data_IF_744526843401
#
_entry.id   IF_744526843401
#
_cell.length_a   1.000
_cell.length_b   1.000
_cell.length_c   1.000
_cell.angle_alpha   90.00
_cell.angle_beta   90.00
_cell.angle_gamma   90.00
#
_symmetry.space_group_name_H-M   'P 1'
#
loop_
_entity.id
_entity.type
_entity.pdbx_description
1 polymer ?
#
# COMPACT_ATOMS: atom_id res chain seq x y z
N UNK A 1 -6.61 -10.89 15.41
CA UNK A 1 -7.27 -11.74 16.34
C UNK A 1 -6.51 -13.30 16.19
N UNK A 2 -6.27 -13.95 15.58
CA UNK A 2 -5.49 -15.46 15.56
C UNK A 2 -4.01 -15.13 15.91
N UNK A 3 -2.92 -14.14 15.35
CA UNK A 3 -1.97 -13.82 16.08
C UNK A 3 -1.48 -13.26 17.19
N UNK A 4 -3.08 -12.86 17.62
CA UNK A 4 -2.86 -11.82 19.09
C UNK A 4 -1.81 -10.50 18.80
N UNK A 5 -1.82 -10.13 18.12
CA UNK A 5 -1.50 -8.84 18.10
C UNK A 5 -1.87 -7.40 17.84
N UNK A 6 -1.27 -6.49 17.98
CA UNK A 6 -2.30 -5.30 17.69
C UNK A 6 -2.11 -4.39 16.50
N UNK A 7 -3.03 -4.08 15.98
CA UNK A 7 -2.75 -3.17 14.72
C UNK A 7 -1.92 -2.38 14.88
N UNK A 8 -0.91 -2.00 14.06
CA UNK A 8 0.41 -1.70 14.04
C UNK A 8 0.53 -0.28 14.16
N UNK A 9 0.85 0.96 14.90
CA UNK A 9 0.64 2.33 14.81
C UNK A 9 1.86 2.71 14.78
N UNK A 10 2.96 2.89 14.75
CA UNK A 10 4.57 2.41 14.19
C UNK A 10 5.77 1.93 13.72
N UNK A 11 6.61 2.04 13.39
CA UNK A 11 7.18 0.62 12.20
C UNK A 11 7.97 -0.02 12.93
N UNK A 12 7.90 0.30 14.42
CA UNK A 12 8.21 -0.76 15.58
C UNK A 12 7.27 -2.50 15.42
N UNK A 13 5.90 -1.73 15.78
CA UNK A 13 4.91 -2.24 16.26
C UNK A 13 4.92 -3.18 14.76
N UNK A 14 4.87 -2.63 13.06
CA UNK A 14 4.45 -3.19 12.17
C UNK A 14 5.60 -3.93 11.66
N UNK A 15 6.81 -3.76 12.39
CA UNK A 15 7.77 -5.01 12.09
C UNK A 15 7.58 -6.34 13.39
N UNK A 16 7.35 -6.04 14.08
CA UNK A 16 6.69 -6.90 14.81
C UNK A 16 5.65 -7.95 14.36
N UNK A 17 4.32 -7.31 13.98
CA UNK A 17 3.30 -7.73 13.28
C UNK A 17 3.98 -8.59 12.02
N UNK A 18 4.70 -8.27 10.96
CA UNK A 18 5.20 -8.47 10.01
C UNK A 18 6.33 -9.98 10.50
N UNK A 19 7.24 -10.03 11.32
CA UNK A 19 7.55 -11.00 12.17
C UNK A 19 6.13 -12.40 12.74
N UNK A 20 6.03 -11.65 13.33
CA UNK A 20 4.30 -13.05 13.84
C UNK A 20 3.68 -13.45 12.42
N UNK A 21 3.18 -12.49 11.17
CA UNK A 21 2.91 -13.03 10.15
C UNK A 21 3.80 -14.36 9.48
N UNK A 22 5.16 -14.14 9.24
CA UNK A 22 6.27 -14.76 8.96
C UNK A 22 6.11 -16.41 9.82
N UNK A 23 6.57 -16.08 11.23
CA UNK A 23 6.47 -17.74 12.09
C UNK A 23 4.94 -18.06 12.55
N UNK A 24 4.07 -17.37 12.40
CA UNK A 24 2.61 -17.77 12.21
C UNK A 24 1.63 -19.17 10.78
N UNK A 25 0.73 -19.29 11.36
CA UNK A 25 0.20 -19.16 10.36
C UNK A 25 -1.75 -18.65 10.22
N UNK A 26 -1.62 -17.34 9.72
CA UNK A 26 -2.71 -16.68 10.04
C UNK A 26 -3.69 -16.86 9.19
N UNK A 27 -3.90 -17.75 8.18
CA UNK A 27 -4.79 -18.07 6.98
C UNK A 27 -5.30 -19.47 7.24
N UNK A 28 -4.63 -19.95 8.75
CA UNK A 28 -5.60 -21.33 9.07
C UNK A 28 -5.23 -22.23 8.48
N UNK A 29 -4.71 -22.57 7.17
CA UNK A 29 -4.39 -23.35 6.49
C UNK A 29 -3.68 -24.72 6.68
N UNK A 30 -2.56 -24.47 7.99
CA UNK A 30 -2.07 -25.44 9.07
C UNK A 30 -0.09 -25.66 8.05
N UNK A 31 -0.23 -24.71 7.07
CA UNK A 31 1.21 -24.61 6.52
C UNK A 31 1.53 -23.00 6.89
N UNK A 32 2.77 -22.89 7.90
CA UNK A 32 3.32 -21.63 8.52
C UNK A 32 4.56 -21.38 7.59
N UNK A 33 4.28 -21.66 6.16
CA UNK A 33 5.74 -21.29 5.40
C UNK A 33 5.44 -20.69 4.39
N UNK A 34 4.50 -20.83 3.89
CA UNK A 34 3.34 -19.71 2.50
C UNK A 34 3.06 -18.47 2.60
N UNK A 35 3.23 -18.01 3.81
CA UNK A 35 2.44 -16.44 4.00
C UNK A 35 3.94 -15.35 3.68
N UNK A 36 3.24 -14.82 2.75
CA UNK A 36 4.02 -13.51 2.62
C UNK A 36 3.71 -12.26 3.78
N UNK A 37 4.42 -11.61 4.68
CA UNK A 37 4.45 -10.72 5.50
C UNK A 37 3.92 -9.02 4.98
N UNK A 38 4.88 -9.35 3.92
CA UNK A 38 4.17 -7.83 3.32
C UNK A 38 4.65 -8.37 1.42
N UNK A 39 3.84 -8.43 0.74
CA UNK A 39 3.59 -8.32 -0.68
C UNK A 39 2.94 -7.26 -1.60
N UNK A 40 3.28 -7.43 -2.57
CA UNK A 40 3.05 -6.55 -3.89
C UNK A 40 3.77 -6.57 -5.15
N UNK A 41 3.42 -5.64 -5.84
CA UNK A 41 4.04 -5.58 -7.49
C UNK A 41 5.09 -4.36 -7.79
N UNK A 42 5.93 -4.55 -8.56
CA UNK A 42 6.56 -3.58 -8.91
C UNK A 42 6.63 -3.76 -10.74
N UNK A 43 6.30 -2.31 -10.95
CA UNK A 43 6.17 -2.05 -12.32
C UNK A 43 5.35 -1.38 -13.28
N UNK A 44 5.50 -0.51 -14.14
CA UNK A 44 4.66 0.37 -15.11
C UNK A 44 3.33 0.65 -14.57
N UNK A 45 2.61 -0.56 -14.38
CA UNK A 45 1.13 -0.85 -14.28
C UNK A 45 0.62 -0.57 -12.69
N UNK A 46 1.66 -0.27 -12.11
CA UNK A 46 1.65 -0.53 -10.54
C UNK A 46 0.95 0.95 -10.00
N UNK A 47 -0.33 1.58 -9.72
CA UNK A 47 -0.53 2.75 -9.23
C UNK A 47 -0.04 3.24 -7.92
N UNK A 48 -0.05 2.50 -7.24
CA UNK A 48 0.87 2.49 -6.14
C UNK A 48 1.79 1.92 -5.77
N UNK A 49 2.79 3.04 -5.09
CA UNK A 49 3.89 2.21 -4.66
C UNK A 49 3.82 1.91 -3.22
N UNK A 50 3.71 0.27 -3.16
CA UNK A 50 3.60 -0.23 -2.13
C UNK A 50 4.52 0.15 -0.53
N UNK A 51 5.55 0.68 -1.08
CA UNK A 51 6.41 0.83 0.49
C UNK A 51 6.32 2.93 0.31
N UNK A 52 4.98 3.27 -0.22
CA UNK A 52 4.75 4.72 0.13
C UNK A 52 4.34 4.66 2.03
N UNK A 53 3.59 3.89 2.14
CA UNK A 53 3.32 3.91 3.60
C UNK A 53 4.65 3.63 4.50
N UNK A 54 5.32 2.89 4.63
CA UNK A 54 6.50 2.80 5.09
C UNK A 54 7.31 4.16 5.08
N UNK A 55 7.78 4.80 3.54
CA UNK A 55 8.47 5.49 3.27
C UNK A 55 7.74 6.78 4.75
N UNK A 56 6.65 7.17 4.61
CA UNK A 56 6.14 8.50 5.22
C UNK A 56 6.54 8.41 7.03
N UNK A 57 6.44 7.55 7.27
CA UNK A 57 7.26 7.34 8.50
C UNK A 57 8.72 7.96 8.69
N UNK A 58 9.17 8.15 7.22
CA UNK A 58 10.85 8.56 7.34
C UNK A 58 10.64 10.19 6.98
N UNK A 59 9.08 10.73 6.74
CA UNK A 59 9.17 11.80 6.98
C UNK A 59 9.20 12.62 4.84
N UNK A 60 8.70 11.16 3.96
CA UNK A 60 9.25 11.32 3.09
C UNK A 60 7.16 11.17 2.47
N UNK A 61 6.67 11.95 1.41
CA UNK A 61 5.37 11.77 0.72
C UNK A 61 6.03 10.94 -1.11
N UNK A 62 7.26 10.84 -1.66
CA UNK A 62 7.71 10.76 -2.73
C UNK A 62 9.09 10.42 -2.30
N UNK A 63 9.61 9.27 -3.71
CA UNK A 63 10.93 8.84 -3.32
C UNK A 63 12.25 9.69 -4.19
N UNK A 64 11.59 10.72 -5.08
CA UNK A 64 12.15 11.49 -6.08
C UNK A 64 12.47 12.86 -5.47
N UNK A 65 11.33 13.67 -5.57
CA UNK A 65 11.51 15.17 -5.42
C UNK A 65 10.15 15.44 -4.60
N UNK A 66 10.26 16.23 -3.54
CA UNK A 66 8.95 16.51 -2.40
C UNK A 66 9.30 18.32 -2.31
N UNK A 67 8.64 18.71 -2.12
CA UNK A 67 8.70 19.95 -1.48
C UNK A 67 8.73 20.28 -0.06
N UNK A 68 9.04 20.79 1.08
CA UNK A 68 9.52 20.95 1.98
C UNK A 68 7.99 21.75 2.37
N UNK A 69 7.73 22.08 4.22
CA UNK A 69 6.84 23.03 4.08
C UNK A 69 6.98 24.17 4.05
N UNK A 70 8.41 25.13 3.65
CA UNK A 70 9.09 26.51 3.03
C UNK A 70 8.70 26.61 1.70
N UNK A 71 8.50 25.33 1.55
CA UNK A 71 8.17 24.99 -0.48
C UNK A 71 9.53 25.19 -1.35
N UNK A 72 10.37 25.03 -0.68
CA UNK A 72 11.86 24.69 -1.32
C UNK A 72 11.70 23.20 -1.40
N UNK A 73 11.90 22.61 -2.92
CA UNK A 73 12.40 21.70 -3.52
C UNK A 73 13.68 20.60 -3.00
N UNK A 74 13.31 19.42 -2.55
CA UNK A 74 14.14 18.74 -1.85
C UNK A 74 14.30 17.37 -3.02
N UNK A 75 15.69 16.97 -2.79
CA UNK A 75 15.47 15.64 -3.65
C UNK A 75 15.97 14.41 -2.25
N UNK A 76 14.88 13.26 -2.72
CA UNK A 76 14.57 12.90 -1.58
C UNK A 76 16.26 11.78 -1.64
N UNK A 77 16.29 11.17 -2.26
CA UNK A 77 17.46 10.38 -2.34
C UNK A 77 18.29 10.47 -1.84
N UNK A 78 18.95 11.71 -1.19
CA UNK A 78 20.15 12.53 -0.72
C UNK A 78 20.04 12.67 0.54
N UNK A 79 19.01 12.74 1.13
CA UNK A 79 18.48 12.83 2.48
C UNK A 79 18.74 11.74 3.50
N UNK A 80 19.36 11.95 4.96
CA UNK A 80 19.86 11.18 5.43
C UNK A 80 18.57 10.09 6.24
N UNK A 81 17.31 10.83 6.02
CA UNK A 81 15.97 9.96 6.71
C UNK A 81 15.42 9.24 5.58
N UNK A 82 16.32 9.17 4.64
CA UNK A 82 15.80 8.11 2.98
C UNK A 82 17.01 7.18 3.40
N UNK A 83 18.01 7.28 3.91
CA UNK A 83 19.03 6.14 3.95
C UNK A 83 18.75 5.28 5.02
N UNK A 84 18.26 5.57 6.60
CA UNK A 84 17.53 5.64 7.30
C UNK A 84 16.51 4.40 6.74
N UNK A 85 15.59 4.88 5.95
CA UNK A 85 14.42 4.14 5.52
C UNK A 85 15.18 2.71 4.39
N UNK A 86 16.12 3.16 3.81
CA UNK A 86 16.84 2.30 3.10
C UNK A 86 17.27 0.76 3.53
N UNK A 87 18.27 1.53 4.95
CA UNK A 87 18.43 0.32 6.11
C UNK A 87 17.08 -0.26 6.49
N UNK A 88 16.17 0.05 6.90
CA UNK A 88 14.74 -0.51 7.35
C UNK A 88 13.94 -1.05 6.04
N UNK A 89 14.63 -1.02 4.95
CA UNK A 89 13.20 -1.95 4.21
C UNK A 89 14.37 -2.87 3.98
N UNK A 90 16.25 -2.75 3.54
CA UNK A 90 17.66 -3.50 3.69
C UNK A 90 16.82 -5.11 4.91
N UNK A 91 16.60 -4.12 5.98
CA UNK A 91 16.44 -5.42 7.66
C UNK A 91 15.05 -6.01 6.49
N UNK A 92 14.03 -5.68 6.64
CA UNK A 92 12.73 -6.73 5.88
C UNK A 92 13.17 -7.45 4.83
N UNK A 93 13.72 -7.17 4.07
CA UNK A 93 13.77 -7.93 2.96
C UNK A 93 15.20 -9.24 3.10
N UNK A 94 16.16 -8.94 4.20
CA UNK A 94 16.97 -10.04 4.40
C UNK A 94 16.38 -10.99 5.50
N UNK A 95 15.42 -10.52 6.23
CA UNK A 95 14.90 -11.61 7.07
C UNK A 95 13.43 -12.11 6.76
N UNK A 96 13.67 -12.12 5.09
CA UNK A 96 12.40 -12.64 4.50
C UNK A 96 10.78 -12.19 4.71
N UNK A 97 10.75 -10.50 5.02
CA UNK A 97 9.30 -9.97 5.52
C UNK A 97 8.82 -9.57 4.49
N UNK A 98 9.99 -9.45 3.16
CA UNK A 98 8.99 -9.05 1.48
C UNK A 98 9.04 -10.31 1.04
N UNK A 99 7.78 -10.45 0.26
CA UNK A 99 7.79 -11.20 -0.81
C UNK A 99 9.00 -11.45 -1.87
N UNK A 100 9.48 -12.80 -2.02
CA UNK A 100 11.13 -12.83 -2.91
C UNK A 100 10.53 -12.41 -4.51
N UNK A 101 8.79 -12.56 -4.93
CA UNK A 101 8.23 -12.25 -5.87
C UNK A 101 8.14 -11.15 -6.29
N UNK A 102 8.19 -10.14 -5.28
CA UNK A 102 8.14 -8.83 -5.51
C UNK A 102 8.36 -7.79 -6.63
N UNK A 103 9.79 -7.53 -7.35
CA UNK A 103 10.24 -7.14 -8.20
C UNK A 103 9.94 -8.12 -9.14
N UNK A 104 9.14 -9.27 -9.19
CA UNK A 104 9.37 -9.82 -10.90
C UNK A 104 7.92 -10.69 -11.08
N UNK A 105 6.49 -11.00 -9.69
CA UNK A 105 5.46 -11.41 -10.07
C UNK A 105 4.60 -10.87 -11.18
N UNK A 106 3.60 -11.39 -11.81
CA UNK A 106 2.87 -10.52 -12.46
C UNK A 106 1.66 -10.33 -11.55
N UNK A 107 0.85 -9.32 -12.29
CA UNK A 107 -0.26 -8.88 -11.60
C UNK A 107 -1.36 -10.57 -11.16
N UNK A 108 -1.25 -11.56 -12.23
CA UNK A 108 -2.12 -12.41 -12.07
C UNK A 108 -1.96 -13.32 -10.62
N UNK A 109 -0.03 -13.21 -10.64
CA UNK A 109 0.35 -13.61 -9.06
C UNK A 109 0.03 -13.13 -8.35
N UNK A 110 0.08 -12.37 -8.36
CA UNK A 110 -0.14 -11.53 -7.17
C UNK A 110 -1.41 -11.42 -6.94
N UNK A 111 -2.22 -10.97 -7.56
CA UNK A 111 -3.92 -11.81 -7.05
C UNK A 111 -3.87 -12.76 -6.75
N UNK A 112 -3.44 -14.20 -7.28
CA UNK A 112 -3.77 -15.59 -7.04
C UNK A 112 -3.23 -15.45 -5.45
N UNK A 113 -2.30 -15.03 -5.13
CA UNK A 113 -1.69 -14.91 -3.28
C UNK A 113 -2.59 -14.13 -2.74
N UNK A 114 -3.06 -12.71 -3.08
CA UNK A 114 -4.40 -12.12 -2.07
C UNK A 114 -5.07 -13.35 -2.09
N UNK A 115 -5.96 -13.56 -3.47
CA UNK A 115 -6.97 -14.28 -2.99
C UNK A 115 -6.94 -15.48 -2.52
N UNK A 116 -5.68 -16.11 -2.20
CA UNK A 116 -5.55 -17.28 -1.12
C UNK A 116 -5.55 -16.77 0.14
N UNK A 117 -5.32 -15.68 0.45
CA UNK A 117 -5.17 -15.38 2.04
C UNK A 117 -3.83 -15.13 2.46
N UNK A 118 -2.78 -15.65 1.64
CA UNK A 118 -1.30 -15.67 1.75
C UNK A 118 -0.85 -14.26 2.24
N UNK A 119 -1.11 -13.28 2.01
CA UNK A 119 -0.76 -11.69 2.07
C UNK A 119 -0.82 -11.43 3.67
N UNK A 120 -0.03 -11.07 4.06
CA UNK A 120 -0.27 -10.10 5.53
C UNK A 120 -0.62 -8.79 5.63
N UNK A 121 -0.20 -8.22 4.81
CA UNK A 121 -0.29 -6.57 4.11
C UNK A 121 0.07 -6.43 2.89
N UNK A 122 -0.54 -5.28 2.05
CA UNK A 122 -0.25 -4.60 1.14
C UNK A 122 -0.84 -3.31 1.05
N UNK A 123 -0.75 -2.91 0.20
CA UNK A 123 -1.11 -1.25 -0.23
C UNK A 123 -2.05 -1.73 -1.78
N UNK A 124 -3.13 -1.26 -1.19
CA UNK A 124 -4.32 -1.61 -2.83
C UNK A 124 -5.63 -0.91 -2.56
N UNK A 125 -6.63 -0.68 -3.59
CA UNK A 125 -7.69 -0.07 -2.82
C UNK A 125 -8.64 -1.16 -2.76
N UNK A 126 -9.43 -1.21 -1.69
CA UNK A 126 -10.81 -2.42 -1.27
C UNK A 126 -11.32 -3.25 -2.57
N UNK A 127 -11.72 -1.96 -3.22
CA UNK A 127 -12.36 -2.25 -4.35
C UNK A 127 -11.94 -2.77 -5.36
N UNK A 128 -10.36 -3.14 -5.45
CA UNK A 128 -9.67 -3.80 -6.60
C UNK A 128 -9.32 -4.93 -5.95
N UNK A 129 -9.64 -5.39 -5.20
CA UNK A 129 -8.99 -6.83 -3.90
C UNK A 129 -10.12 -8.00 -4.93
N UNK A 130 -9.42 -8.94 -5.21
CA UNK A 130 -9.49 -9.60 -6.34
C UNK A 130 -10.46 -11.35 -5.63
N UNK A 131 -11.01 -11.12 -4.80
CA UNK A 131 -11.92 -12.10 -4.35
C UNK A 131 -13.02 -12.08 -4.15
N UNK A 132 -14.11 -12.55 -4.74
CA UNK A 132 -15.31 -12.30 -4.66
C UNK A 132 -16.44 -12.60 -3.46
N UNK A 133 -15.54 -12.80 -1.90
CA UNK A 133 -16.40 -13.39 -1.21
C UNK A 133 -16.27 -12.01 -0.30
N UNK A 134 -17.61 -11.33 -0.11
CA UNK A 134 -17.50 -10.44 0.77
C UNK A 134 -17.12 -10.74 2.38
N UNK A 135 -16.79 -11.99 2.49
CA UNK A 135 -15.90 -11.93 3.91
C UNK A 135 -14.86 -11.92 4.17
N UNK A 136 -14.16 -11.98 2.57
CA UNK A 136 -12.28 -12.10 2.86
C UNK A 136 -12.35 -10.42 2.78
N UNK A 137 -12.75 -9.78 2.52
CA UNK A 137 -12.98 -8.25 2.70
C UNK A 137 -12.65 -8.15 4.09
N UNK A 138 -13.64 -8.46 4.46
CA UNK A 138 -13.49 -8.26 6.38
C UNK A 138 -12.09 -8.80 7.31
N UNK A 139 -11.60 -9.91 6.62
CA UNK A 139 -10.35 -9.82 7.16
C UNK A 139 -9.05 -9.32 7.12
N UNK A 140 -9.31 -8.16 6.09
CA UNK A 140 -8.42 -6.94 6.07
C UNK A 140 -8.69 -5.74 7.24
N UNK A 141 -7.98 -5.21 7.44
CA UNK A 141 -8.20 -3.92 7.94
C UNK A 141 -7.21 -2.64 7.47
N UNK A 142 -7.67 -1.45 7.27
CA UNK A 142 -7.39 -0.64 6.79
C UNK A 142 -6.36 0.48 7.78
N UNK A 143 -5.01 0.36 7.49
CA UNK A 143 -4.15 1.04 8.97
C UNK A 143 -4.18 2.41 8.10
N UNK A 144 -3.72 3.20 9.39
CA UNK A 144 -2.92 4.71 9.34
C UNK A 144 -1.68 4.63 9.01
N UNK A 145 -1.10 5.63 8.37
CA UNK A 145 0.37 6.21 8.43
C UNK A 145 0.83 5.62 9.10
N UNK A 146 2.16 5.23 8.88
CA UNK A 146 3.21 4.57 10.81
C UNK A 146 4.06 5.95 10.92
N UNK A 147 3.96 6.25 11.91
CA UNK A 147 5.24 6.94 12.69
C UNK A 147 6.56 5.86 12.86
N UNK A 148 7.01 7.20 12.91
CA UNK A 148 8.81 6.40 13.83
C UNK A 148 9.38 7.76 14.58
N UNK A 149 10.83 7.07 14.92
CA UNK A 149 11.44 8.64 15.24
C UNK A 149 11.90 9.46 14.51
N UNK A 150 12.21 9.13 13.30
CA UNK A 150 11.88 10.16 12.15
C UNK A 150 10.99 10.88 11.97
N UNK A 151 9.67 10.48 12.22
CA UNK A 151 8.47 11.56 11.72
C UNK A 151 7.44 10.88 12.44
N UNK A 152 6.84 11.79 13.56
CA UNK A 152 5.90 11.70 14.61
C UNK A 152 4.32 11.94 13.62
N UNK A 153 4.45 12.58 12.04
CA UNK A 153 3.79 12.99 11.65
C UNK A 153 2.89 11.80 11.04
N UNK A 154 1.47 11.52 10.95
CA UNK A 154 0.91 10.46 10.35
C UNK A 154 0.32 11.46 8.92
N UNK A 155 0.75 11.02 7.65
CA UNK A 155 0.83 11.58 6.85
C UNK A 155 0.34 11.05 5.47
N UNK A 156 -0.66 11.03 4.85
CA UNK A 156 -0.72 10.39 3.70
C UNK A 156 -0.32 11.40 1.96
N UNK A 157 0.09 10.40 1.22
CA UNK A 157 0.71 11.61 -0.06
C UNK A 157 -0.72 11.70 -0.70
N UNK A 158 -1.18 13.24 -0.57
CA UNK A 158 -1.62 13.55 -1.32
C UNK A 158 -1.49 13.09 -3.15
N UNK A 159 -2.22 13.22 -3.96
CA UNK A 159 -2.04 13.22 -5.03
C UNK A 159 -2.88 14.48 -5.24
N UNK A 160 -2.67 15.65 -6.29
CA UNK A 160 -2.84 16.43 -6.79
C UNK A 160 -4.78 16.91 -6.65
N UNK A 161 -4.76 17.84 -5.89
CA UNK A 161 -6.15 18.00 -5.78
C UNK A 161 -7.27 18.08 -7.79
N UNK A 162 -6.45 18.27 -8.35
CA UNK A 162 -7.05 18.27 -9.48
C UNK A 162 -6.97 16.78 -10.01
N UNK A 163 -8.12 16.10 -10.20
CA UNK A 163 -8.71 14.96 -10.62
C UNK A 163 -8.94 15.16 -12.17
N UNK A 164 -7.85 14.02 -13.12
CA UNK A 164 -8.23 14.49 -14.53
C UNK A 164 -9.14 13.75 -14.87
N UNK A 165 -10.29 12.92 -14.21
CA UNK A 165 -11.17 12.19 -14.33
C UNK A 165 -13.23 13.15 -15.14
N UNK A 166 -13.44 12.95 -15.93
CA UNK A 166 -14.54 13.62 -16.15
C UNK A 166 -15.46 12.91 -17.14
N UNK A 167 -16.29 12.93 -16.59
CA UNK A 167 -17.79 13.03 -17.87
C UNK A 167 -17.99 13.08 -19.07
N UNK A 168 -17.08 12.63 -20.19
CA UNK A 168 -17.33 13.02 -21.52
C UNK A 168 -18.74 12.88 -22.04
N UNK A 169 -19.27 13.89 -22.46
CA UNK A 169 -20.47 13.95 -23.25
C UNK A 169 -20.19 13.91 -24.78
N UNK A 170 -20.83 13.41 -25.11
CA UNK A 170 -20.58 13.01 -26.81
C UNK A 170 -21.37 14.18 -27.79
N UNK A 171 -21.19 14.67 -28.88
CA UNK A 171 -22.20 15.54 -29.04
C UNK A 171 -23.37 15.41 -30.00
N UNK A 172 -23.44 13.91 -29.95
CA UNK A 172 -24.27 13.03 -29.89
C UNK A 172 -25.61 13.21 -29.27
N UNK A 173 -25.34 13.77 -28.16
CA UNK A 173 -26.42 13.62 -26.51
C UNK A 173 -26.52 15.36 -26.75
N UNK A 174 -26.02 15.92 -27.61
CA UNK A 174 -26.20 17.54 -27.55
C UNK A 174 -27.74 17.94 -27.45
N UNK A 175 -28.54 17.20 -28.36
CA UNK A 175 -29.53 17.42 -28.78
C UNK A 175 -30.82 16.73 -27.91
N UNK A 176 -30.37 16.00 -26.01
CA UNK A 176 -30.98 15.19 -25.20
C UNK A 176 -30.46 16.02 -23.79
N UNK A 177 -30.89 17.03 -23.46
CA UNK A 177 -30.27 17.94 -22.41
C UNK A 177 -31.29 17.03 -21.08
N UNK A 178 -32.35 16.29 -21.22
CA UNK A 178 -32.81 15.26 -20.06
C UNK A 178 -32.25 14.01 -19.89
N UNK A 179 -30.95 13.46 -20.80
CA UNK A 179 -30.34 12.61 -20.58
C UNK A 179 -29.31 12.85 -19.89
N UNK A 180 -28.59 14.23 -20.10
CA UNK A 180 -27.24 14.34 -19.61
C UNK A 180 -27.84 15.11 -18.10
N UNK A 181 -28.90 15.67 -18.30
CA UNK A 181 -29.28 15.46 -16.40
C UNK A 181 -29.74 14.15 -15.57
N UNK A 182 -29.99 13.31 -15.70
CA UNK A 182 -30.54 12.10 -15.29
C UNK A 182 -28.68 11.27 -15.11
N UNK A 183 -27.53 11.69 -16.22
CA UNK A 183 -26.02 10.94 -15.82
C UNK A 183 -25.33 11.73 -14.63
N UNK A 184 -26.00 13.17 -14.69
CA UNK A 184 -25.21 13.81 -13.38
C UNK A 184 -25.13 14.02 -12.06
N UNK A 185 -27.28 13.50 -12.24
CA UNK A 185 -27.99 13.50 -10.79
C UNK A 185 -27.70 12.07 -9.99
#
# INVERSE_FOLDING_TARGET
EKLNVKVPENLEEFYTYLCAVRDGDPNGNGDTTDEFPISGRYGKDSYTDHFIPILVAFGFLDRRVQANDDGAVMYVPVQENYKEFLKYMNRLWSENLIDPGYFSQTKEQFNAKEASGLIGSFTNHAQWMNNSDPEFYLQYESVDPYTSEFNSVKMWPAKDAIFYGGLTITDKLADKPEVIERLIK
#
